data_IF_309616931745
#
_entry.id   IF_309616931745
#
_cell.length_a   1.000
_cell.length_b   1.000
_cell.length_c   1.000
_cell.angle_alpha   90.00
_cell.angle_beta   90.00
_cell.angle_gamma   90.00
#
_symmetry.space_group_name_H-M   'P 1'
#
loop_
_entity.id
_entity.type
_entity.pdbx_description
1 polymer ?
#
# COMPACT_ATOMS: atom_id res chain seq x y z
N UNK A 1 -2.09 -7.50 -13.15
CA UNK A 1 -0.54 -7.51 -12.40
C UNK A 1 -0.70 -6.58 -11.17
N UNK A 2 0.05 -7.43 -10.37
CA UNK A 2 -0.08 -7.31 -8.62
C UNK A 2 -0.01 -5.38 -8.52
N UNK A 3 1.33 -4.68 -9.30
CA UNK A 3 1.42 -3.35 -9.95
C UNK A 3 0.33 -2.70 -9.90
N UNK A 4 -0.94 -3.54 -10.41
CA UNK A 4 -2.40 -2.54 -10.83
C UNK A 4 -2.86 -2.60 -9.41
N UNK A 5 -2.93 -3.53 -9.01
CA UNK A 5 -3.59 -3.71 -7.31
C UNK A 5 -3.01 -2.72 -6.51
N UNK A 6 -1.66 -3.32 -6.42
CA UNK A 6 -1.03 -2.34 -5.37
C UNK A 6 -1.42 -0.73 -5.19
N UNK A 7 -1.67 -0.08 -6.85
CA UNK A 7 -2.32 1.29 -6.90
C UNK A 7 -3.98 1.75 -6.61
N UNK A 8 -4.27 0.63 -6.71
CA UNK A 8 -6.02 0.46 -6.45
C UNK A 8 -6.12 0.52 -5.18
N UNK A 9 -4.95 -0.20 -4.51
CA UNK A 9 -5.39 -0.13 -2.73
C UNK A 9 -4.79 0.89 -2.18
N UNK A 10 -3.80 1.52 -2.76
CA UNK A 10 -3.19 2.67 -2.33
C UNK A 10 -4.28 4.15 -2.23
N UNK A 11 -5.28 4.35 -3.56
CA UNK A 11 -6.25 4.72 -3.90
C UNK A 11 -7.42 4.69 -2.80
N UNK A 12 -7.66 3.75 -2.57
CA UNK A 12 -8.56 3.40 -1.39
C UNK A 12 -8.32 3.67 -0.04
N UNK A 13 -6.79 3.03 0.58
CA UNK A 13 -6.74 3.95 1.58
C UNK A 13 -6.30 5.30 1.70
N UNK A 14 -6.08 6.00 0.70
CA UNK A 14 -6.13 7.68 1.05
C UNK A 14 -7.45 8.05 0.76
N UNK A 15 -8.53 7.53 0.06
CA UNK A 15 -9.77 8.01 0.14
C UNK A 15 -10.83 7.67 1.33
N UNK A 16 -9.75 6.54 1.94
CA UNK A 16 -10.73 6.12 3.57
C UNK A 16 -10.08 7.19 4.36
N UNK A 17 -9.14 7.97 4.70
CA UNK A 17 -8.54 9.09 5.54
C UNK A 17 -7.21 8.19 5.98
N UNK A 18 -6.42 7.54 5.21
CA UNK A 18 -4.87 7.64 5.78
C UNK A 18 -4.23 7.99 4.87
N UNK A 19 -3.12 8.53 5.83
CA UNK A 19 -1.77 9.02 4.47
C UNK A 19 -0.82 7.55 4.76
N UNK A 20 -0.15 7.28 3.18
CA UNK A 20 0.34 6.61 3.26
C UNK A 20 2.50 7.21 3.30
N UNK A 21 2.81 6.63 4.42
CA UNK A 21 4.25 7.28 4.68
C UNK A 21 4.96 6.52 4.17
N UNK A 22 4.98 5.27 3.91
CA UNK A 22 6.11 4.20 3.23
C UNK A 22 5.38 2.53 2.29
N UNK A 23 5.78 2.13 1.24
CA UNK A 23 5.34 1.36 0.69
C UNK A 23 6.63 0.14 0.53
N UNK A 24 6.68 -1.51 1.13
CA UNK A 24 7.63 -2.00 1.29
C UNK A 24 6.95 -3.03 0.55
N UNK A 25 7.91 -3.33 -0.22
CA UNK A 25 7.87 -4.74 -0.91
C UNK A 25 8.56 -5.81 -0.32
N UNK A 26 7.45 -6.94 -0.21
CA UNK A 26 8.45 -8.12 0.67
C UNK A 26 9.18 -9.10 -0.18
N UNK A 27 9.37 -8.88 -1.19
CA UNK A 27 10.79 -9.23 -2.31
C UNK A 27 12.06 -9.61 -1.12
N UNK A 28 12.80 -10.63 -1.09
CA UNK A 28 12.75 -11.77 -1.96
C UNK A 28 11.64 -12.86 -1.04
N UNK A 29 10.98 -12.67 0.46
CA UNK A 29 10.51 -13.36 1.29
C UNK A 29 9.26 -14.02 0.89
N UNK A 30 8.02 -12.97 0.33
CA UNK A 30 7.23 -12.93 -0.08
C UNK A 30 6.93 -12.47 -1.63
N UNK A 31 6.61 -13.34 -2.60
CA UNK A 31 6.57 -12.66 -4.15
C UNK A 31 5.37 -11.95 -4.06
N UNK A 32 4.96 -11.23 -4.54
CA UNK A 32 3.76 -10.27 -4.87
C UNK A 32 3.16 -9.48 -4.03
N UNK A 33 3.38 -9.27 -2.93
CA UNK A 33 2.94 -8.89 -1.34
C UNK A 33 3.65 -7.66 -1.37
N UNK A 34 2.65 -6.58 -0.66
CA UNK A 34 3.64 -5.09 -0.41
C UNK A 34 2.62 -4.90 1.10
N UNK A 35 3.40 -3.97 1.48
CA UNK A 35 2.94 -3.57 2.92
C UNK A 35 2.90 -2.00 2.97
N UNK A 36 1.88 -1.16 3.23
CA UNK A 36 1.77 -0.18 3.62
C UNK A 36 1.90 0.51 4.99
N UNK A 37 2.76 1.72 5.16
CA UNK A 37 2.81 2.02 6.13
C UNK A 37 2.36 3.49 6.33
N UNK A 38 1.22 3.63 7.05
CA UNK A 38 0.23 4.57 7.18
C UNK A 38 0.13 5.21 8.71
N UNK A 39 -0.12 6.61 8.30
CA UNK A 39 -0.82 7.74 9.47
C UNK A 39 -2.13 7.67 8.92
N UNK A 40 -3.14 8.25 10.61
CA UNK A 40 -4.21 8.42 10.33
C UNK A 40 -4.67 9.70 9.99
N UNK A 41 -5.22 10.63 8.63
CA UNK A 41 -5.24 11.62 8.56
C UNK A 41 -6.70 12.24 8.54
N UNK A 42 -7.10 12.56 9.53
CA UNK A 42 -8.62 13.13 9.27
C UNK A 42 -9.15 14.71 8.50
#
# INVERSE_FOLDING_TARGET
KPSVIFKEEKSKLEQGGLKILEEIKLDPYEKDHIAFICEKYF
#
